data_IF_669117262381
#
_entry.id   IF_669117262381
#
_cell.length_a   1.000
_cell.length_b   1.000
_cell.length_c   1.000
_cell.angle_alpha   90.00
_cell.angle_beta   90.00
_cell.angle_gamma   90.00
#
_symmetry.space_group_name_H-M   'P 1'
#
loop_
_entity.id
_entity.type
_entity.pdbx_description
1 polymer ?
#
# COMPACT_ATOMS: atom_id res chain seq x y z
N UNK A 1 -6.14 19.59 -1.74
CA UNK A 1 -5.89 18.30 -2.64
C UNK A 1 -4.75 17.69 -2.13
N UNK A 2 -3.51 17.60 -1.63
CA UNK A 2 -2.48 17.22 -0.91
C UNK A 2 -3.39 15.66 0.10
N UNK A 3 -3.86 16.30 1.21
CA UNK A 3 -4.33 15.45 2.23
C UNK A 3 -5.33 14.63 1.44
N UNK A 4 -5.89 15.07 0.41
CA UNK A 4 -7.08 13.81 -0.19
C UNK A 4 -6.34 13.03 -1.24
N UNK A 5 -4.85 13.27 -1.40
CA UNK A 5 -4.05 12.69 -1.95
C UNK A 5 -3.66 11.55 -1.00
N UNK A 6 -2.95 12.25 -0.37
CA UNK A 6 -2.97 11.08 0.45
C UNK A 6 -3.41 10.30 1.05
N UNK A 7 -4.53 10.38 1.94
CA UNK A 7 -5.69 9.24 1.67
C UNK A 7 -5.81 8.12 1.00
N UNK A 8 -5.91 9.19 -0.31
CA UNK A 8 -6.15 8.05 -1.87
C UNK A 8 -4.70 6.91 -1.73
N UNK A 9 -3.76 7.20 -1.82
CA UNK A 9 -2.62 6.75 -2.08
C UNK A 9 -2.36 5.51 -0.69
N UNK A 10 -2.91 6.40 0.62
CA UNK A 10 -2.83 5.48 1.56
C UNK A 10 -3.49 4.08 1.65
N UNK A 11 -4.94 4.62 1.26
CA UNK A 11 -6.00 3.64 1.00
C UNK A 11 -5.49 2.51 0.48
N UNK A 12 -5.30 3.02 -1.28
CA UNK A 12 -4.81 1.51 -1.73
C UNK A 12 -3.37 0.76 -1.21
N UNK A 13 -2.20 1.77 -0.52
CA UNK A 13 -1.18 0.84 -0.37
C UNK A 13 -1.99 0.01 0.33
N UNK A 14 -2.94 0.24 1.73
CA UNK A 14 -2.95 -0.57 2.47
C UNK A 14 -4.06 -2.10 1.78
N UNK A 15 -5.31 -1.53 0.76
CA UNK A 15 -5.85 -2.40 -0.26
C UNK A 15 -4.54 -3.40 -0.40
N UNK A 16 -3.82 -3.44 -0.90
CA UNK A 16 -2.50 -4.09 -1.68
C UNK A 16 -2.10 -4.76 -0.57
N UNK A 17 -1.62 -4.28 0.66
CA UNK A 17 -1.08 -5.08 1.51
C UNK A 17 -1.82 -5.77 1.89
N UNK A 18 -3.61 -5.51 1.83
CA UNK A 18 -4.56 -6.98 1.69
C UNK A 18 -4.34 -7.72 1.14
N UNK A 19 -4.25 -7.68 -0.29
CA UNK A 19 -4.16 -8.58 -1.34
C UNK A 19 -3.00 -9.64 -0.94
N UNK A 20 -1.76 -8.78 -0.51
CA UNK A 20 -0.28 -9.45 -0.62
C UNK A 20 -1.04 -10.55 0.75
N UNK A 21 -1.26 -10.01 1.70
CA UNK A 21 -1.39 -11.23 2.78
C UNK A 21 -2.23 -12.13 3.27
N UNK A 22 -3.45 -11.56 2.48
CA UNK A 22 -4.42 -13.04 2.34
C UNK A 22 -3.67 -13.54 0.99
N UNK A 23 -3.07 -13.02 0.34
CA UNK A 23 -2.45 -14.36 -0.92
C UNK A 23 -0.96 -15.23 -0.29
N UNK A 24 -0.79 -14.55 0.72
CA UNK A 24 0.39 -15.32 1.38
C UNK A 24 -0.38 -16.25 2.53
N UNK A 25 -1.41 -15.98 2.82
CA UNK A 25 -2.04 -16.85 4.19
C UNK A 25 -3.00 -17.99 3.26
N UNK A 26 -3.69 -17.32 2.15
CA UNK A 26 -4.47 -18.64 1.70
C UNK A 26 -3.82 -19.55 0.70
N UNK A 27 -2.27 -18.74 -0.04
CA UNK A 27 -1.84 -19.73 -1.25
C UNK A 27 0.28 -19.98 -0.65
N UNK A 28 -0.34 -19.44 0.07
CA UNK A 28 1.54 -19.56 0.62
C UNK A 28 2.65 -18.28 -0.25
N UNK A 29 3.43 -18.48 0.05
CA UNK A 29 4.63 -17.08 -0.42
C UNK A 29 5.11 -17.74 -2.04
N UNK A 30 5.27 -18.67 -2.51
CA UNK A 30 5.23 -18.88 -3.84
C UNK A 30 3.81 -17.86 -5.26
N UNK A 31 2.54 -17.99 -4.53
CA UNK A 31 2.04 -17.09 -5.14
C UNK A 31 1.84 -15.83 -4.69
N UNK A 32 2.18 -15.30 -3.56
CA UNK A 32 1.93 -14.28 -2.67
C UNK A 32 3.63 -13.16 -3.17
N UNK A 33 4.57 -13.48 -3.34
CA UNK A 33 5.37 -13.08 -3.84
C UNK A 33 5.20 -12.18 -5.23
N UNK A 34 4.92 -13.09 -6.51
CA UNK A 34 4.51 -12.76 -7.94
C UNK A 34 3.26 -11.39 -7.75
N UNK A 35 2.42 -11.62 -6.80
CA UNK A 35 0.95 -10.66 -6.28
C UNK A 35 2.07 -9.29 -5.79
N UNK A 36 2.78 -9.29 -4.85
CA UNK A 36 3.41 -8.14 -4.48
C UNK A 36 4.22 -7.60 -5.73
N UNK A 37 4.64 -8.04 -6.41
CA UNK A 37 5.50 -7.65 -7.44
C UNK A 37 4.82 -6.55 -8.33
N UNK A 38 3.59 -7.35 -9.06
CA UNK A 38 2.65 -7.20 -9.84
C UNK A 38 1.97 -5.53 -9.02
N UNK A 39 1.41 -5.75 -7.79
CA UNK A 39 1.37 -4.25 -7.02
C UNK A 39 1.65 -3.30 -6.50
N UNK A 40 3.05 -3.72 -6.64
CA UNK A 40 3.88 -2.86 -6.07
C UNK A 40 4.51 -2.22 -7.73
N UNK A 41 4.41 -2.72 -8.97
CA UNK A 41 4.13 -2.02 -10.02
C UNK A 41 3.04 -1.14 -10.14
N UNK A 42 2.27 -1.56 -9.88
CA UNK A 42 0.91 -0.74 -10.05
C UNK A 42 0.98 0.30 -9.51
N UNK A 43 1.29 0.19 -8.04
CA UNK A 43 1.60 1.44 -6.98
C UNK A 43 2.66 2.89 -7.71
N UNK A 44 4.25 2.10 -8.25
CA UNK A 44 4.39 2.59 -9.20
C UNK A 44 4.00 3.19 -10.18
N UNK A 45 3.44 2.68 -11.20
CA UNK A 45 2.86 3.38 -12.29
C UNK A 45 2.07 4.18 -11.73
N UNK A 46 1.22 4.49 -10.95
CA UNK A 46 0.04 5.06 -10.13
C UNK A 46 0.71 6.70 -9.89
N UNK A 47 2.24 6.72 -9.60
CA UNK A 47 2.98 8.20 -9.34
C UNK A 47 3.12 8.63 -10.74
N UNK A 48 3.84 7.72 -12.02
CA UNK A 48 4.25 8.48 -12.76
C UNK A 48 2.70 8.35 -13.73
N UNK A 49 1.11 8.27 -13.42
CA UNK A 49 -0.12 8.97 -13.85
C UNK A 49 -0.31 10.07 -13.46
N UNK A 50 -0.38 9.60 -11.71
CA UNK A 50 -0.49 11.24 -11.16
C UNK A 50 0.50 12.03 -11.67
N UNK A 51 1.59 12.18 -11.90
CA UNK A 51 2.63 12.65 -11.75
C UNK A 51 2.45 13.76 -13.55
N UNK A 52 2.09 12.74 -14.74
CA UNK A 52 1.72 13.03 -16.08
C UNK A 52 0.86 14.11 -16.14
N UNK A 53 -0.77 13.76 -15.31
CA UNK A 53 -2.06 14.43 -16.08
C UNK A 53 -1.92 16.08 -15.36
N UNK A 54 -0.83 16.61 -14.90
CA UNK A 54 -0.90 18.19 -14.97
C UNK A 54 -2.25 18.80 -14.14
N UNK A 55 -2.97 18.19 -13.35
CA UNK A 55 -4.44 18.50 -13.09
C UNK A 55 -4.09 18.83 -11.37
N UNK A 56 -3.08 18.05 -10.87
CA UNK A 56 -2.92 18.29 -9.16
C UNK A 56 -2.27 19.66 -9.42
N UNK A 57 -3.04 20.35 -8.42
CA UNK A 57 -2.30 21.70 -8.01
C UNK A 57 -1.15 20.90 -6.67
N UNK A 58 -0.36 20.32 -6.92
CA UNK A 58 0.49 19.72 -6.31
C UNK A 58 1.61 19.82 -6.40
N UNK A 59 2.99 20.33 -5.89
CA UNK A 59 4.32 19.88 -6.07
C UNK A 59 5.07 18.64 -6.71
N UNK A 60 5.78 18.16 -7.24
CA UNK A 60 6.07 17.33 -7.76
C UNK A 60 7.11 16.61 -6.14
N UNK A 61 7.21 17.28 -5.43
CA UNK A 61 8.08 17.08 -4.79
C UNK A 61 7.48 16.63 -3.47
N UNK A 62 5.78 17.44 -3.21
CA UNK A 62 5.12 17.09 -2.15
C UNK A 62 4.32 15.57 -2.76
N UNK A 63 4.45 15.04 -3.61
CA UNK A 63 3.52 13.54 -5.04
C UNK A 63 4.71 12.79 -4.40
N UNK A 64 6.29 12.84 -4.33
CA UNK A 64 6.92 12.05 -4.28
C UNK A 64 6.97 11.63 -2.49
N UNK A 65 6.76 12.44 -2.06
CA UNK A 65 6.97 12.17 -0.33
C UNK A 65 5.49 11.47 -0.34
N UNK A 66 3.97 11.89 -0.40
CA UNK A 66 2.96 11.00 -0.26
C UNK A 66 2.87 9.65 -1.15
N UNK A 67 3.91 9.33 -2.09
CA UNK A 67 4.33 7.94 -2.76
C UNK A 67 5.02 7.01 -1.98
N UNK A 68 5.99 8.10 -1.32
CA UNK A 68 6.62 7.26 -0.38
C UNK A 68 6.34 6.95 0.72
N UNK A 69 6.14 7.91 1.43
CA UNK A 69 4.88 7.61 2.81
C UNK A 69 3.78 6.62 2.55
N UNK A 70 3.73 6.42 1.64
CA UNK A 70 2.11 5.44 1.47
C UNK A 70 3.35 3.56 1.04
N UNK A 71 4.11 3.80 0.27
CA UNK A 71 4.82 2.57 0.14
C UNK A 71 5.64 2.31 1.67
N UNK A 72 6.34 3.52 2.61
CA UNK A 72 6.40 2.96 3.81
C UNK A 72 5.77 2.28 4.90
N UNK A 73 3.99 2.48 4.43
CA UNK A 73 3.24 2.03 5.04
C UNK A 73 2.98 0.72 4.65
N UNK A 74 2.61 0.25 3.30
CA UNK A 74 2.56 -1.33 2.66
C UNK A 74 3.38 -1.75 3.40
N UNK A 75 5.37 -1.46 3.42
CA UNK A 75 6.18 -2.39 3.93
C UNK A 75 5.81 -2.73 5.09
N UNK A 76 6.01 -1.54 6.20
CA UNK A 76 6.26 -1.35 7.51
C UNK A 76 4.71 -1.88 8.20
N UNK A 77 3.76 -1.95 7.60
CA UNK A 77 2.50 -2.28 8.34
C UNK A 77 2.68 -3.94 7.82
N UNK A 78 3.13 -3.91 6.23
CA UNK A 78 3.28 -5.26 5.95
C UNK A 78 3.82 -6.23 7.04
N UNK A 79 5.35 -6.16 7.22
CA UNK A 79 6.39 -6.44 8.15
C UNK A 79 5.69 -6.55 9.24
N UNK A 80 5.20 -5.61 9.68
CA UNK A 80 4.59 -5.92 11.00
C UNK A 80 3.55 -6.77 11.80
N UNK A 81 2.70 -6.49 11.01
CA UNK A 81 1.15 -7.45 10.90
C UNK A 81 1.84 -8.80 10.97
N UNK A 82 2.67 -8.76 10.05
CA UNK A 82 3.25 -10.30 9.72
C UNK A 82 3.94 -10.60 10.96
N UNK A 83 4.97 -9.92 11.29
CA UNK A 83 5.74 -10.02 12.81
C UNK A 83 5.15 -10.40 14.08
N UNK A 84 4.57 -9.48 14.42
CA UNK A 84 4.03 -8.90 15.21
C UNK A 84 2.21 -8.36 15.69
N UNK A 85 1.53 -9.27 14.84
CA UNK A 85 -0.14 -9.48 15.16
C UNK A 85 -0.32 -8.99 16.41
N UNK A 86 -0.11 -9.85 17.21
CA UNK A 86 -0.08 -9.51 18.38
C UNK A 86 -0.72 -8.19 19.40
N UNK A 87 0.08 -7.33 18.69
CA UNK A 87 0.43 -5.50 19.09
C UNK A 87 -0.91 -4.73 18.51
N UNK A 88 -1.91 -5.74 17.21
CA UNK A 88 -2.96 -5.01 16.76
C UNK A 88 -4.06 -5.17 17.32
N UNK A 89 -5.30 -3.95 17.05
CA UNK A 89 -6.13 -4.45 17.49
C UNK A 89 -7.38 -5.51 16.61
N UNK A 90 -7.83 -6.25 16.84
CA UNK A 90 -8.95 -7.11 16.66
C UNK A 90 -9.03 -6.73 14.66
N UNK A 91 -9.77 -5.32 15.27
CA UNK A 91 -10.06 -4.62 13.53
C UNK A 91 -9.35 -4.67 12.98
N UNK A 92 -8.03 -4.68 13.12
CA UNK A 92 -6.88 -4.77 12.22
C UNK A 92 -6.91 -5.78 11.15
N UNK A 93 -6.69 -6.94 12.03
CA UNK A 93 -7.08 -8.39 11.35
C UNK A 93 -7.83 -8.89 10.78
N UNK A 94 -9.15 -8.45 11.77
CA UNK A 94 -10.54 -8.87 10.44
C UNK A 94 -9.97 -7.95 9.07
N UNK A 95 -9.99 -6.54 9.42
CA UNK A 95 -9.27 -5.88 7.84
C UNK A 95 -8.78 -6.61 7.18
N UNK A 96 -7.72 -7.30 7.35
CA UNK A 96 -6.43 -8.22 6.55
C UNK A 96 -6.96 -9.28 6.14
N UNK A 97 -7.37 -10.06 7.21
CA UNK A 97 -7.93 -11.84 7.46
C UNK A 97 -9.13 -12.05 6.79
N UNK A 98 -10.65 -11.16 7.08
CA UNK A 98 -12.01 -11.12 6.88
C UNK A 98 -12.18 -10.73 5.32
#
# INVERSE_FOLDING_TARGET
MIILMFFIVSTVALFFMKAVLWTLFQWGAKIAIPVALILSSIYIWGFFLAKSKGRFDISKTALAWIWSIGFIELLFLGGLYHLTPQFFPSVIGNFFFE
#
